data_IF_937444737091
#
_entry.id   IF_937444737091
#
_cell.length_a   1.000
_cell.length_b   1.000
_cell.length_c   1.000
_cell.angle_alpha   90.00
_cell.angle_beta   90.00
_cell.angle_gamma   90.00
#
_symmetry.space_group_name_H-M   'P 1'
#
loop_
_entity.id
_entity.type
_entity.pdbx_description
1 polymer ?
#
# COMPACT_ATOMS: atom_id res chain seq x y z
N UNK A 1 9.67 0.77 30.69
CA UNK A 1 10.32 1.71 29.95
C UNK A 1 9.34 1.78 28.26
N UNK A 2 8.97 3.02 28.27
CA UNK A 2 7.37 3.04 27.66
C UNK A 2 8.06 3.27 26.13
N UNK A 3 6.97 2.17 25.30
CA UNK A 3 6.79 1.94 24.12
C UNK A 3 5.82 2.32 23.65
N UNK A 4 4.56 3.23 24.29
CA UNK A 4 3.57 3.54 23.50
C UNK A 4 3.50 4.73 22.48
N UNK A 5 4.95 5.43 22.17
CA UNK A 5 5.16 6.58 21.32
C UNK A 5 5.47 6.30 19.84
N UNK A 6 6.04 5.02 20.02
CA UNK A 6 6.83 4.70 18.52
C UNK A 6 5.92 3.90 17.76
N UNK A 7 4.76 3.22 18.48
CA UNK A 7 3.89 2.33 18.10
C UNK A 7 2.93 3.15 17.42
N UNK A 8 2.32 4.20 17.77
CA UNK A 8 1.64 4.83 17.28
C UNK A 8 1.93 5.51 15.85
N UNK A 9 3.25 6.03 16.26
CA UNK A 9 3.38 7.04 14.98
C UNK A 9 3.95 5.66 13.87
N UNK A 10 4.37 4.50 13.65
CA UNK A 10 4.46 3.10 13.31
C UNK A 10 3.40 2.73 12.58
N UNK A 11 2.45 2.77 13.03
CA UNK A 11 0.80 2.95 12.55
C UNK A 11 0.25 3.99 11.52
N UNK A 12 0.88 5.15 11.82
CA UNK A 12 0.54 5.89 10.90
C UNK A 12 1.62 6.06 9.97
N UNK A 13 2.70 5.80 10.29
CA UNK A 13 3.70 5.59 8.71
C UNK A 13 3.03 4.07 7.75
N UNK A 14 2.96 3.04 8.60
CA UNK A 14 2.17 2.09 7.81
C UNK A 14 1.27 2.10 7.10
N UNK A 15 0.28 3.03 7.69
CA UNK A 15 -1.27 3.27 6.80
C UNK A 15 -1.00 4.07 5.19
N UNK A 16 0.07 5.59 5.75
CA UNK A 16 0.45 6.51 4.66
C UNK A 16 1.24 5.90 3.74
N UNK A 17 1.92 4.46 4.10
CA UNK A 17 3.05 3.82 2.84
C UNK A 17 2.08 2.84 2.44
N UNK A 18 0.97 2.42 3.10
CA UNK A 18 -0.06 1.29 2.18
C UNK A 18 -0.83 2.55 0.80
N UNK A 19 -1.14 3.75 1.86
CA UNK A 19 -2.00 5.17 0.86
C UNK A 19 -1.58 5.20 -0.54
N UNK A 20 0.21 5.48 -0.21
CA UNK A 20 0.55 5.51 -1.29
C UNK A 20 0.93 4.91 -2.10
N UNK A 21 1.45 3.25 -2.36
CA UNK A 21 1.30 2.14 -3.05
C UNK A 21 -0.44 1.99 -3.80
N UNK A 22 -1.38 2.06 -2.97
CA UNK A 22 -2.69 2.36 -3.44
C UNK A 22 -2.94 3.35 -4.73
N UNK A 23 -2.52 4.42 -3.77
CA UNK A 23 -3.15 5.52 -5.11
C UNK A 23 -2.39 5.25 -5.80
N UNK A 24 -0.86 5.24 -5.98
CA UNK A 24 -0.19 5.23 -6.97
C UNK A 24 -0.48 4.39 -7.86
N UNK A 25 -0.58 2.69 -7.67
CA UNK A 25 -1.23 2.20 -8.86
C UNK A 25 -2.48 1.96 -9.11
N UNK A 26 -3.39 2.98 -8.50
CA UNK A 26 -4.22 3.07 -9.32
C UNK A 26 -4.48 3.96 -10.49
N UNK A 27 -3.54 5.14 -9.71
CA UNK A 27 -3.39 6.53 -10.89
C UNK A 27 -2.51 5.69 -11.91
N UNK A 28 -1.84 5.22 -12.01
CA UNK A 28 -1.31 4.31 -13.35
C UNK A 28 -1.96 3.34 -14.05
N UNK A 29 -2.64 3.18 -13.33
CA UNK A 29 -3.74 2.04 -13.89
C UNK A 29 -2.99 0.77 -14.33
N UNK A 30 -2.67 0.35 -12.98
CA UNK A 30 -1.88 -0.88 -12.79
C UNK A 30 -2.81 -2.33 -12.71
N UNK A 31 -3.89 -1.79 -12.33
CA UNK A 31 -5.11 -2.92 -11.85
C UNK A 31 -5.74 -3.30 -13.10
N UNK A 32 -5.03 -2.50 -14.27
CA UNK A 32 -5.49 -3.27 -15.66
C UNK A 32 -4.85 -5.01 -16.10
N UNK A 33 -3.83 -4.64 -15.81
CA UNK A 33 -2.46 -5.77 -15.90
C UNK A 33 -2.44 -6.32 -14.96
N UNK A 34 -2.94 -5.94 -13.90
CA UNK A 34 -2.76 -7.01 -12.15
C UNK A 34 -3.32 -8.23 -12.39
N UNK A 35 -2.88 -9.12 -12.16
CA UNK A 35 -3.65 -10.62 -12.15
C UNK A 35 -4.64 -10.78 -10.94
N UNK A 36 -4.45 -9.91 -10.11
CA UNK A 36 -5.47 -9.36 -8.94
C UNK A 36 -6.86 -9.38 -9.47
N UNK A 37 -7.67 -10.76 -9.93
CA UNK A 37 -9.26 -10.17 -10.11
C UNK A 37 -10.30 -9.36 -9.60
N UNK A 38 -9.91 -8.98 -8.47
CA UNK A 38 -10.43 -8.28 -7.55
C UNK A 38 -10.26 -6.72 -7.83
N UNK A 39 -8.48 -6.17 -8.29
CA UNK A 39 -8.86 -5.02 -8.65
C UNK A 39 -9.02 -4.24 -10.44
N UNK A 40 -9.44 -5.97 -10.79
CA UNK A 40 -10.16 -5.03 -12.27
C UNK A 40 -11.57 -4.57 -12.09
N UNK A 41 -12.30 -5.78 -11.17
CA UNK A 41 -13.73 -5.43 -11.23
C UNK A 41 -13.57 -3.74 -10.13
N UNK A 42 -12.72 -3.59 -8.96
CA UNK A 42 -12.43 -2.43 -8.15
C UNK A 42 -12.47 -0.93 -9.07
N UNK A 43 -11.76 -1.38 -10.09
CA UNK A 43 -10.77 -0.39 -11.37
C UNK A 43 -9.68 0.33 -10.57
N UNK A 44 -9.20 -0.50 -9.38
CA UNK A 44 -8.56 0.49 -8.34
C UNK A 44 -7.66 -0.78 -7.58
N UNK A 45 -6.51 -0.69 -7.26
CA UNK A 45 -5.60 -1.25 -6.35
C UNK A 45 -6.20 -1.62 -5.03
N UNK A 46 -6.82 -2.88 -4.93
CA UNK A 46 -7.55 -3.73 -3.85
C UNK A 46 -7.35 -4.84 -3.19
N UNK A 47 -5.78 -5.16 -4.18
CA UNK A 47 -5.04 -6.60 -3.79
C UNK A 47 -4.59 -6.64 -1.76
N UNK A 48 -4.07 -7.68 -1.77
CA UNK A 48 -3.00 -8.03 -0.85
C UNK A 48 -1.89 -7.52 -0.62
N UNK A 49 -1.83 -6.68 0.66
CA UNK A 49 -0.10 -6.04 0.95
C UNK A 49 0.78 -7.06 1.24
N UNK A 50 2.05 -7.15 0.60
CA UNK A 50 2.87 -8.73 1.14
C UNK A 50 4.04 -8.57 1.49
N UNK A 51 5.17 -9.20 2.16
CA UNK A 51 6.53 -8.74 2.65
C UNK A 51 7.44 -8.51 1.58
N UNK A 52 8.16 -8.41 1.07
CA UNK A 52 9.12 -8.05 -0.60
C UNK A 52 10.32 -7.76 0.24
N UNK A 53 11.09 -9.16 -0.52
CA UNK A 53 12.71 -8.74 -0.47
C UNK A 53 13.52 -7.01 -1.01
N UNK A 54 12.25 -6.65 -1.63
CA UNK A 54 12.19 -5.22 -2.27
C UNK A 54 12.39 -4.23 -1.23
N UNK A 55 11.96 -4.54 -0.38
CA UNK A 55 11.87 -3.42 0.78
C UNK A 55 13.04 -3.75 2.40
N UNK A 56 13.75 -5.04 2.11
CA UNK A 56 14.35 -5.37 3.19
C UNK A 56 15.82 -4.34 3.45
N UNK A 57 16.24 -3.66 2.17
CA UNK A 57 16.78 -1.82 2.65
C UNK A 57 16.25 -1.31 3.97
N UNK A 58 14.62 -1.53 2.92
CA UNK A 58 14.00 0.15 4.06
C UNK A 58 13.65 0.05 5.42
N UNK A 59 13.46 -1.94 5.27
CA UNK A 59 13.20 -2.00 6.81
C UNK A 59 14.42 -2.30 7.84
N UNK A 60 15.73 -2.10 6.95
CA UNK A 60 17.18 -2.00 8.01
C UNK A 60 16.81 -1.00 8.50
N UNK A 61 17.19 0.13 7.38
CA UNK A 61 16.95 2.05 7.86
C UNK A 61 16.53 1.62 9.04
N UNK A 62 14.57 1.75 8.52
CA UNK A 62 13.67 1.57 9.96
C UNK A 62 14.65 1.65 11.55
N UNK A 63 14.99 0.39 10.96
CA UNK A 63 15.46 -0.64 12.35
C UNK A 63 16.61 0.57 12.97
N UNK A 64 17.54 0.52 11.95
CA UNK A 64 19.06 1.50 12.52
C UNK A 64 18.36 2.76 13.12
N UNK A 65 17.37 3.66 12.94
CA UNK A 65 16.51 4.75 13.53
C UNK A 65 15.79 3.94 14.80
N UNK A 66 15.57 3.00 15.52
CA UNK A 66 15.06 2.55 16.39
C UNK A 66 13.45 2.06 16.28
N UNK A 67 13.04 2.05 14.86
CA UNK A 67 11.25 1.30 14.42
C UNK A 67 11.82 -0.07 14.19
N UNK A 68 10.37 -0.82 14.06
CA UNK A 68 10.57 -1.95 14.31
C UNK A 68 10.58 -2.24 12.45
N UNK A 69 10.81 -1.57 11.62
CA UNK A 69 10.96 -1.71 10.45
C UNK A 69 10.00 -2.08 9.58
N UNK A 70 8.72 -2.51 10.46
CA UNK A 70 7.56 -3.04 9.64
C UNK A 70 6.31 -2.48 9.10
N UNK A 71 6.34 -1.03 9.32
CA UNK A 71 5.94 0.08 8.70
C UNK A 71 5.86 0.01 7.24
N UNK A 72 7.39 -0.26 6.48
CA UNK A 72 7.38 -0.23 4.85
C UNK A 72 7.30 -1.59 4.47
N UNK A 73 7.63 -2.22 5.31
CA UNK A 73 7.76 -3.86 4.46
C UNK A 73 7.10 -4.53 3.61
N UNK A 74 5.76 -3.93 3.69
CA UNK A 74 4.94 -4.45 2.68
C UNK A 74 4.71 -3.64 1.17
N UNK A 75 4.51 -4.68 0.14
CA UNK A 75 4.06 -3.88 -1.06
C UNK A 75 2.71 -4.61 -1.48
N UNK A 76 2.31 -3.87 -2.54
CA UNK A 76 0.98 -4.52 -3.31
C UNK A 76 1.51 -6.26 -3.75
N UNK A 77 0.62 -6.68 -3.84
CA UNK A 77 1.22 -8.29 -4.70
C UNK A 77 1.68 -7.93 -5.78
N UNK A 78 1.15 -7.51 -6.82
CA UNK A 78 1.76 -7.39 -7.73
C UNK A 78 2.96 -6.65 -7.92
N UNK A 79 3.44 -5.85 -6.79
CA UNK A 79 4.69 -5.07 -6.90
C UNK A 79 5.96 -5.87 -6.07
N UNK A 80 5.04 -6.47 -5.45
CA UNK A 80 6.24 -7.47 -3.94
C UNK A 80 6.94 -8.43 -5.12
N UNK A 81 6.04 -9.39 -5.81
CA UNK A 81 6.24 -10.26 -7.03
C UNK A 81 7.03 -9.57 -8.36
N UNK A 82 7.46 -7.97 -8.61
CA UNK A 82 7.37 -7.28 -9.93
C UNK A 82 9.10 -8.02 -9.84
N UNK A 83 9.51 -8.36 -10.92
CA UNK A 83 10.96 -8.32 -11.01
C UNK A 83 11.09 -6.99 -11.15
N UNK A 84 12.77 -7.26 -10.53
CA UNK A 84 13.68 -5.31 -10.35
C UNK A 84 13.71 -4.62 -11.22
N UNK A 85 13.21 -4.60 -12.80
CA UNK A 85 13.23 -3.72 -13.57
C UNK A 85 12.12 -2.99 -13.05
N UNK A 86 10.90 -3.52 -13.32
CA UNK A 86 9.65 -3.01 -12.73
C UNK A 86 9.27 -2.73 -11.03
N UNK A 87 10.25 -3.11 -10.62
CA UNK A 87 10.33 -2.73 -8.90
C UNK A 87 10.97 -0.99 -8.87
N UNK A 88 12.32 -0.83 -9.75
CA UNK A 88 12.87 -0.03 -9.79
C UNK A 88 11.75 1.39 -10.46
N UNK A 89 11.47 1.06 -11.33
CA UNK A 89 9.84 1.98 -12.11
C UNK A 89 9.20 2.38 -11.07
N UNK A 90 8.56 1.69 -10.53
CA UNK A 90 7.94 1.67 -9.08
C UNK A 90 8.28 2.44 -8.16
N UNK A 91 9.24 1.97 -7.77
CA UNK A 91 10.31 2.90 -6.16
C UNK A 91 10.53 4.31 -7.40
N UNK A 92 10.89 4.59 -8.46
CA UNK A 92 11.07 6.00 -9.00
C UNK A 92 9.75 7.01 -9.22
N UNK A 93 9.05 6.57 -9.38
CA UNK A 93 7.03 7.17 -9.24
C UNK A 93 6.76 7.08 -7.87
N UNK A 94 7.34 6.14 -7.08
CA UNK A 94 6.86 6.26 -5.38
C UNK A 94 7.40 7.25 -4.85
N UNK A 95 9.12 7.70 -5.18
CA UNK A 95 9.87 8.95 -4.78
C UNK A 95 9.20 10.41 -5.14
N UNK A 96 9.19 10.07 -6.31
CA UNK A 96 8.48 11.15 -7.23
C UNK A 96 7.14 11.92 -6.59
N UNK A 97 6.34 10.89 -6.30
CA UNK A 97 5.38 11.15 -5.31
C UNK A 97 5.53 11.69 -4.13
N UNK A 98 6.51 10.98 -3.45
CA UNK A 98 7.06 12.01 -1.90
C UNK A 98 7.72 13.48 -2.41
N UNK A 99 7.99 13.52 -2.86
CA UNK A 99 8.52 15.00 -3.00
C UNK A 99 7.11 15.57 -3.86
N UNK A 100 6.61 15.63 -4.66
CA UNK A 100 5.35 16.62 -4.82
C UNK A 100 4.67 16.28 -3.55
N UNK A 101 4.40 15.48 -2.88
CA UNK A 101 3.34 15.69 -1.59
C UNK A 101 4.44 16.31 -0.60
N UNK A 102 5.67 16.88 -0.60
CA UNK A 102 6.42 17.37 0.40
C UNK A 102 6.42 18.97 0.08
N UNK A 103 6.50 19.18 -1.31
CA UNK A 103 6.32 20.29 -2.07
C UNK A 103 4.47 21.01 -1.88
N UNK A 104 3.69 20.46 -2.08
CA UNK A 104 2.04 20.49 -2.22
C UNK A 104 1.80 20.12 -0.66
N UNK A 105 1.52 20.16 -0.10
CA UNK A 105 1.34 19.77 1.85
C UNK A 105 -0.19 19.50 1.91
N UNK A 106 -1.03 20.46 1.12
CA UNK A 106 -2.14 20.50 0.73
C UNK A 106 -2.57 19.55 -0.42
N UNK A 107 -1.91 18.77 -1.00
CA UNK A 107 -2.72 17.33 -1.75
C UNK A 107 -3.06 16.38 -0.71
N UNK A 108 -4.07 16.00 -0.97
CA UNK A 108 -4.20 14.65 -0.32
C UNK A 108 -4.87 13.56 -1.20
N UNK A 109 -3.91 12.38 -0.96
CA UNK A 109 -3.74 11.15 -1.90
C UNK A 109 -5.13 10.61 -2.11
N UNK A 110 -6.24 10.52 -2.99
CA UNK A 110 -7.25 9.61 -2.85
C UNK A 110 -6.90 8.54 -2.63
N UNK A 111 -8.64 8.05 -1.98
CA UNK A 111 -7.84 6.89 -1.38
C UNK A 111 -9.35 5.93 -1.81
N UNK A 112 -8.61 4.72 -2.18
CA UNK A 112 -8.91 3.39 -3.22
C UNK A 112 -9.04 2.74 -1.73
N UNK A 113 -10.24 3.25 -1.39
CA UNK A 113 -10.73 1.40 -0.21
C UNK A 113 -11.38 0.44 -1.05
N UNK A 114 -10.88 -0.83 -0.10
CA UNK A 114 -11.31 -2.41 -1.22
C UNK A 114 -12.91 -2.13 -1.03
N UNK A 115 -13.56 -1.84 -1.65
CA UNK A 115 -14.37 -2.06 -2.34
C UNK A 115 -15.23 -3.74 -1.78
N UNK A 116 -15.84 -3.67 -0.31
CA UNK A 116 -16.13 -4.93 -0.34
C UNK A 116 -17.13 -5.61 -0.77
N UNK A 117 -18.24 -5.37 -2.01
CA UNK A 117 -19.17 -5.35 -3.27
C UNK A 117 -18.62 -6.91 -3.23
N UNK A 118 -18.82 -7.78 -3.42
CA UNK A 118 -18.38 -9.30 -3.53
C UNK A 118 -19.21 -9.95 -3.12
N UNK A 119 -20.13 -9.92 -2.78
CA UNK A 119 -21.68 -10.90 -2.83
C UNK A 119 -22.74 -9.90 -2.23
N UNK A 120 -23.94 -9.65 -3.05
CA UNK A 120 -25.13 -9.46 -1.91
C UNK A 120 -25.23 -10.84 -1.29
N UNK A 121 -25.38 -10.89 0.08
CA UNK A 121 -26.48 -11.90 0.80
C UNK A 121 -27.31 -12.04 -0.06
N UNK A 122 -27.63 -13.48 0.24
CA UNK A 122 -28.80 -14.03 -0.51
C UNK A 122 -30.14 -13.47 0.61
N UNK A 123 -30.79 -12.66 -0.33
CA UNK A 123 -32.24 -11.63 0.13
C UNK A 123 -32.72 -12.98 0.63
N UNK A 124 -33.08 -13.15 2.23
CA UNK A 124 -34.04 -13.74 2.52
C UNK A 124 -34.14 -15.20 3.85
N UNK A 125 -32.21 -15.01 4.57
CA UNK A 125 -32.20 -15.58 5.56
C UNK A 125 -32.80 -15.20 6.63
N UNK A 126 -33.88 -16.07 7.04
CA UNK A 126 -34.19 -15.70 8.46
C UNK A 126 -33.60 -15.42 9.59
N UNK A 127 -33.60 -14.36 10.13
CA UNK A 127 -32.18 -13.93 11.88
C UNK A 127 -33.21 -15.07 12.42
N UNK A 128 -31.70 -15.35 13.39
CA UNK A 128 -31.54 -16.84 14.21
C UNK A 128 -32.74 -15.82 15.26
#
# INVERSE_FOLDING_TARGET
MSQPEFTDYEKRLSADHELRCRALLTVELIWRTCRTRKCGRDRACTGPMLVSAHQDRKVRIQREIGLSGHACARLPACVANAQEPAFQIFERIMDELQKYQIEHPEYRLPKFDRCLKGRQLPQGLPNP
#
